data_IF_387648850156
#
_entry.id   IF_387648850156
#
_cell.length_a   1.000
_cell.length_b   1.000
_cell.length_c   1.000
_cell.angle_alpha   90.00
_cell.angle_beta   90.00
_cell.angle_gamma   90.00
#
_symmetry.space_group_name_H-M   'P 1'
#
loop_
_entity.id
_entity.type
_entity.pdbx_description
1 polymer ?
#
# COMPACT_ATOMS: atom_id res chain seq x y z
N UNK A 1 -7.88 -23.69 11.65
CA UNK A 1 -6.32 -24.31 10.86
C UNK A 1 -5.05 -22.84 11.12
N UNK A 2 -3.77 -23.56 11.55
CA UNK A 2 -3.31 -22.35 12.59
C UNK A 2 -2.29 -21.30 11.37
N UNK A 3 -3.09 -20.12 11.69
CA UNK A 3 -1.73 -18.68 10.84
C UNK A 3 -0.39 -19.35 11.11
N UNK A 4 0.55 -19.12 10.11
CA UNK A 4 1.92 -19.43 10.03
C UNK A 4 2.83 -18.28 9.32
N UNK A 5 2.93 -17.51 9.82
CA UNK A 5 3.80 -16.57 9.93
C UNK A 5 5.28 -16.77 9.12
N UNK A 6 5.56 -16.43 7.66
CA UNK A 6 6.42 -16.98 7.14
C UNK A 6 7.70 -15.88 7.48
N UNK A 7 8.59 -16.45 7.66
CA UNK A 7 9.97 -15.73 8.50
C UNK A 7 10.84 -16.11 6.92
N UNK A 8 12.04 -15.17 6.48
CA UNK A 8 12.59 -14.90 5.68
C UNK A 8 13.71 -16.09 6.00
N UNK A 9 14.60 -16.89 4.92
CA UNK A 9 15.73 -18.21 5.52
C UNK A 9 17.09 -17.32 4.51
N UNK A 10 17.68 -16.68 5.49
CA UNK A 10 19.11 -16.51 5.24
C UNK A 10 19.81 -17.74 5.02
N UNK A 11 20.40 -18.11 3.61
CA UNK A 11 21.51 -18.70 3.39
C UNK A 11 22.98 -18.25 4.30
N UNK A 12 23.46 -18.88 5.46
CA UNK A 12 24.65 -18.84 5.59
C UNK A 12 25.58 -19.75 5.52
N UNK A 13 26.81 -20.10 4.61
CA UNK A 13 27.83 -20.89 4.59
C UNK A 13 28.86 -21.15 5.88
N UNK A 14 28.88 -22.45 5.84
CA UNK A 14 29.73 -23.06 6.89
C UNK A 14 31.31 -23.44 6.78
N UNK A 15 31.97 -22.44 7.15
CA UNK A 15 33.44 -23.04 7.60
C UNK A 15 33.54 -23.17 9.05
N UNK A 16 34.31 -24.31 8.63
CA UNK A 16 34.93 -24.99 10.30
C UNK A 16 36.22 -24.88 10.68
N UNK A 17 36.29 -24.90 12.05
CA UNK A 17 37.62 -25.20 12.77
C UNK A 17 38.13 -24.39 13.54
N UNK A 18 38.65 -24.48 14.66
CA UNK A 18 38.64 -25.65 15.61
C UNK A 18 39.11 -24.75 17.33
N UNK A 19 38.58 -25.68 18.65
CA UNK A 19 39.18 -26.28 19.68
C UNK A 19 38.91 -24.90 21.20
N UNK A 20 38.13 -25.78 21.51
CA UNK A 20 37.63 -25.73 22.75
C UNK A 20 38.05 -24.32 23.87
N UNK A 21 37.01 -24.89 24.34
CA UNK A 21 36.56 -24.74 26.39
C UNK A 21 37.15 -23.84 27.32
N UNK A 22 36.24 -22.66 27.66
CA UNK A 22 35.39 -23.09 29.23
C UNK A 22 34.81 -21.64 29.60
N UNK A 23 33.46 -22.23 29.99
CA UNK A 23 32.79 -21.71 30.61
C UNK A 23 31.54 -20.45 30.32
N UNK A 24 29.91 -21.11 30.38
CA UNK A 24 29.24 -20.44 30.02
C UNK A 24 28.94 -19.57 31.52
N UNK A 25 28.40 -18.31 30.66
CA UNK A 25 27.59 -17.76 31.54
C UNK A 25 26.85 -16.40 30.17
N UNK A 26 25.46 -16.92 29.92
CA UNK A 26 25.34 -15.76 28.65
C UNK A 26 25.20 -14.61 28.82
N UNK A 27 26.02 -13.65 27.82
CA UNK A 27 25.91 -12.64 27.73
C UNK A 27 24.28 -12.46 26.68
N UNK A 28 23.42 -11.87 27.30
CA UNK A 28 22.61 -11.39 26.16
C UNK A 28 22.64 -10.22 25.79
N UNK A 29 22.92 -10.18 24.23
CA UNK A 29 23.38 -9.59 23.74
C UNK A 29 22.08 -8.22 23.32
N UNK A 30 22.20 -6.98 23.66
CA UNK A 30 20.99 -5.97 23.64
C UNK A 30 21.23 -6.02 22.23
N UNK A 31 20.27 -6.28 21.07
CA UNK A 31 20.00 -5.93 20.25
C UNK A 31 18.68 -5.25 20.31
N UNK A 32 18.95 -3.58 20.17
CA UNK A 32 17.68 -2.71 20.29
C UNK A 32 16.48 -3.28 19.35
N UNK A 33 15.30 -3.55 20.04
CA UNK A 33 14.03 -3.44 19.25
C UNK A 33 13.81 -2.88 17.98
N UNK A 34 13.39 -3.40 17.13
CA UNK A 34 13.14 -2.43 16.20
C UNK A 34 11.87 -1.06 16.59
N UNK A 35 12.52 -0.01 16.26
CA UNK A 35 11.57 1.30 16.86
C UNK A 35 10.46 1.06 16.55
N UNK A 36 9.59 0.64 17.27
CA UNK A 36 8.23 1.04 17.84
C UNK A 36 8.15 1.89 17.77
N UNK A 37 7.79 3.10 16.74
CA UNK A 37 7.08 4.13 16.74
C UNK A 37 5.60 3.84 17.02
N UNK A 38 5.26 3.23 18.25
CA UNK A 38 3.66 3.68 18.23
C UNK A 38 3.12 4.62 17.78
N UNK A 39 2.62 5.44 16.67
CA UNK A 39 1.35 6.04 16.55
C UNK A 39 0.87 5.03 17.00
N UNK A 40 0.13 5.93 18.28
CA UNK A 40 -1.31 5.43 18.71
C UNK A 40 -2.50 5.95 17.61
N UNK A 41 -3.27 4.80 17.33
CA UNK A 41 -4.55 5.08 16.59
C UNK A 41 -5.32 6.28 17.34
N UNK A 42 -6.00 7.29 16.74
CA UNK A 42 -7.03 8.19 17.04
C UNK A 42 -8.59 7.57 16.73
N UNK A 43 -8.75 6.71 17.77
CA UNK A 43 -10.07 6.03 17.94
C UNK A 43 -11.16 7.24 18.18
N UNK A 44 -12.36 6.94 17.53
CA UNK A 44 -13.52 7.93 18.11
C UNK A 44 -14.27 7.04 17.81
N UNK A 45 -15.46 6.85 19.22
CA UNK A 45 -16.60 6.32 18.99
C UNK A 45 -17.52 7.01 18.52
N UNK A 46 -18.47 6.66 17.38
CA UNK A 46 -20.12 7.51 17.64
C UNK A 46 -20.83 7.20 18.49
N UNK A 47 -22.56 7.75 18.42
CA UNK A 47 -23.31 8.37 19.16
C UNK A 47 -23.79 6.57 19.35
N UNK A 48 -24.44 6.02 20.88
CA UNK A 48 -24.56 5.24 21.34
C UNK A 48 -24.14 3.92 20.89
N UNK A 49 -22.84 4.13 20.50
CA UNK A 49 -22.15 2.80 20.24
C UNK A 49 -22.05 1.99 18.49
N UNK A 50 -23.22 3.13 17.93
CA UNK A 50 -23.59 2.45 16.41
C UNK A 50 -22.08 2.20 15.46
N UNK A 51 -20.79 2.88 16.42
CA UNK A 51 -19.97 2.70 15.34
C UNK A 51 -18.57 3.33 16.19
N UNK A 52 -17.45 2.82 15.60
CA UNK A 52 -16.19 3.12 16.01
C UNK A 52 -14.96 3.43 14.69
N UNK A 53 -14.59 4.46 14.47
CA UNK A 53 -13.57 5.11 13.40
C UNK A 53 -12.31 5.35 14.10
N UNK A 54 -11.11 3.66 13.52
CA UNK A 54 -9.37 4.48 13.91
C UNK A 54 -8.84 4.78 12.86
N UNK A 55 -7.91 6.04 13.53
CA UNK A 55 -7.29 6.62 12.23
C UNK A 55 -5.73 6.33 12.66
N UNK A 56 -5.11 6.41 12.06
CA UNK A 56 -3.51 6.09 12.03
C UNK A 56 -2.79 7.14 10.70
N UNK A 57 -1.97 8.53 11.46
CA UNK A 57 -1.74 9.26 10.39
C UNK A 57 -0.08 9.70 10.67
N UNK A 58 0.60 9.64 8.70
CA UNK A 58 1.54 9.96 9.41
C UNK A 58 2.26 11.22 9.91
N UNK A 59 3.52 11.37 10.31
CA UNK A 59 4.33 12.14 11.05
C UNK A 59 4.72 13.08 9.79
N UNK A 60 4.41 13.71 9.10
CA UNK A 60 5.06 14.88 7.89
C UNK A 60 5.73 16.01 8.23
N UNK A 61 6.93 16.13 7.63
CA UNK A 61 7.77 17.65 7.86
C UNK A 61 6.89 18.84 7.35
N UNK A 62 7.06 19.93 8.00
CA UNK A 62 6.21 21.24 7.44
C UNK A 62 5.97 21.75 6.75
N UNK A 63 7.29 21.64 5.41
CA UNK A 63 7.25 21.95 4.21
C UNK A 63 6.39 21.07 3.13
N UNK A 64 5.77 19.96 3.94
CA UNK A 64 5.15 18.82 3.37
C UNK A 64 3.95 19.24 3.16
N UNK A 65 3.38 20.57 3.71
CA UNK A 65 1.97 21.04 4.49
C UNK A 65 0.49 20.64 2.98
N UNK A 66 1.36 20.88 1.42
CA UNK A 66 -0.06 20.38 0.56
C UNK A 66 -0.31 18.68 0.80
N UNK A 67 0.76 18.01 0.88
CA UNK A 67 0.37 16.89 0.82
C UNK A 67 -0.26 16.09 2.32
N UNK A 68 -0.09 16.84 3.27
CA UNK A 68 -0.95 16.86 4.72
C UNK A 68 -2.89 17.43 4.43
N UNK A 69 -2.53 18.67 3.42
CA UNK A 69 -3.94 19.16 3.14
C UNK A 69 -5.04 17.84 2.43
N UNK A 70 -4.03 17.39 1.42
CA UNK A 70 -4.79 16.11 0.70
C UNK A 70 -5.25 14.92 1.55
N UNK A 71 -4.43 14.70 2.55
CA UNK A 71 -4.63 13.33 3.13
C UNK A 71 -5.66 13.70 3.95
N UNK A 72 -5.69 15.10 4.68
CA UNK A 72 -6.98 15.54 5.26
C UNK A 72 -8.16 15.59 4.46
N UNK A 73 -8.30 15.95 3.44
CA UNK A 73 -9.45 16.08 2.72
C UNK A 73 -9.43 14.78 2.70
N UNK A 74 -9.04 13.67 2.00
CA UNK A 74 -9.13 12.54 1.82
C UNK A 74 -9.52 11.70 3.20
N UNK A 75 -9.20 11.53 4.09
CA UNK A 75 -9.70 11.45 5.27
C UNK A 75 -10.96 11.98 5.82
N UNK A 76 -11.06 13.13 5.33
CA UNK A 76 -12.83 13.91 6.01
C UNK A 76 -13.78 13.32 5.27
N UNK A 77 -13.37 13.24 3.79
CA UNK A 77 -14.44 12.43 2.68
C UNK A 77 -14.86 11.04 2.86
N UNK A 78 -13.81 10.38 3.35
CA UNK A 78 -13.90 8.80 3.88
C UNK A 78 -14.70 8.48 5.32
N UNK A 79 -14.80 9.75 6.44
CA UNK A 79 -15.84 9.80 7.40
C UNK A 79 -16.67 10.08 6.94
N UNK A 80 -16.68 11.38 6.39
CA UNK A 80 -18.20 11.64 5.63
C UNK A 80 -19.21 10.78 4.86
N UNK A 81 -18.64 10.21 4.18
CA UNK A 81 -19.39 8.92 3.05
C UNK A 81 -19.77 7.61 4.04
N UNK A 82 -18.37 7.50 5.06
CA UNK A 82 -19.13 6.32 6.08
C UNK A 82 -20.03 6.36 7.00
N UNK A 83 -20.04 7.93 7.49
CA UNK A 83 -21.55 8.27 8.28
C UNK A 83 -22.56 8.94 7.20
N UNK A 84 -22.54 8.69 6.59
CA UNK A 84 -23.56 9.46 5.32
C UNK A 84 -24.61 7.75 5.17
N UNK A 85 -23.68 6.62 5.05
CA UNK A 85 -24.47 4.95 5.36
C UNK A 85 -25.03 5.08 6.24
N UNK A 86 -25.11 5.86 7.34
CA UNK A 86 -26.12 5.69 8.59
C UNK A 86 -27.35 6.49 8.47
N UNK A 87 -27.66 6.79 7.41
CA UNK A 87 -29.16 7.88 7.41
C UNK A 87 -29.88 6.62 6.15
N UNK A 88 -29.31 5.21 5.62
CA UNK A 88 -29.69 4.52 5.36
C UNK A 88 -31.24 3.91 6.14
N UNK A 89 -32.22 3.18 5.16
CA UNK A 89 -33.35 2.38 6.13
C UNK A 89 -33.03 1.83 7.04
N UNK A 90 -33.14 1.16 8.49
CA UNK A 90 -32.55 0.23 9.14
C UNK A 90 -31.28 0.45 9.59
N UNK A 91 -30.30 1.04 8.52
CA UNK A 91 -28.86 1.19 8.80
C UNK A 91 -28.40 1.23 10.37
N UNK A 92 -29.36 2.20 11.30
CA UNK A 92 -28.59 2.54 13.09
C UNK A 92 -29.12 1.25 13.58
N UNK A 93 -30.22 0.28 12.86
CA UNK A 93 -31.13 -0.82 13.93
C UNK A 93 -29.87 -1.74 13.39
N UNK A 94 -29.49 -1.73 12.61
CA UNK A 94 -28.77 -2.75 12.04
C UNK A 94 -26.96 -2.95 12.80
N UNK A 95 -26.41 -1.38 13.08
CA UNK A 95 -25.12 -0.79 13.73
C UNK A 95 -25.74 -1.08 15.25
N UNK A 96 -26.64 -1.07 15.61
CA UNK A 96 -26.67 -1.61 17.03
C UNK A 96 -26.78 -2.93 17.56
N UNK A 97 -26.95 -3.62 16.63
CA UNK A 97 -26.88 -5.11 16.26
C UNK A 97 -25.28 -5.44 16.25
N UNK A 98 -24.89 -4.75 15.41
CA UNK A 98 -23.32 -5.20 14.84
C UNK A 98 -22.63 -4.08 15.10
N UNK A 99 -22.09 -3.61 15.82
CA UNK A 99 -21.33 -1.59 15.73
C UNK A 99 -20.21 -1.83 13.81
N UNK A 100 -20.92 -0.88 13.22
CA UNK A 100 -19.81 -0.53 11.89
C UNK A 100 -18.38 0.09 12.52
N UNK A 101 -17.14 -0.25 11.42
CA UNK A 101 -15.96 0.63 11.72
C UNK A 101 -15.75 1.02 10.46
N UNK A 102 -15.09 2.21 10.88
CA UNK A 102 -14.21 2.74 9.65
C UNK A 102 -12.64 2.67 10.12
N UNK A 103 -11.46 2.03 9.51
CA UNK A 103 -10.41 1.51 9.46
C UNK A 103 -9.64 2.45 8.78
N UNK A 104 -8.65 3.15 8.69
CA UNK A 104 -7.54 4.07 7.92
C UNK A 104 -6.31 4.08 8.70
N UNK A 105 -5.40 3.28 8.36
CA UNK A 105 -3.78 3.48 8.70
C UNK A 105 -3.32 4.35 7.43
N UNK A 106 -2.81 5.22 7.36
CA UNK A 106 -2.06 6.20 6.64
C UNK A 106 -0.43 6.33 7.18
N UNK A 107 0.01 5.81 6.31
CA UNK A 107 1.70 5.46 6.18
C UNK A 107 2.47 6.27 5.31
N UNK A 108 4.19 6.83 5.71
CA UNK A 108 4.72 6.50 4.40
C UNK A 108 5.52 5.52 4.08
N UNK A 109 5.03 5.07 2.90
CA UNK A 109 5.49 4.00 2.61
C UNK A 109 7.19 4.17 1.96
N UNK A 110 7.42 5.35 1.21
CA UNK A 110 8.93 5.49 0.56
C UNK A 110 9.36 7.27 0.83
N UNK A 111 10.52 7.64 0.76
CA UNK A 111 10.79 8.82 0.36
C UNK A 111 12.21 8.83 -0.30
N UNK A 112 12.58 10.20 -1.23
CA UNK A 112 13.92 10.60 -1.84
C UNK A 112 14.18 11.65 -1.73
N UNK A 113 14.87 12.22 -2.12
CA UNK A 113 15.23 13.94 -2.58
C UNK A 113 13.97 14.66 -3.39
N UNK A 114 13.42 13.42 -4.14
CA UNK A 114 12.35 14.48 -5.29
C UNK A 114 11.47 14.05 -4.33
N UNK A 115 10.48 12.70 -3.54
CA UNK A 115 9.31 12.48 -3.32
C UNK A 115 9.12 12.15 -1.95
N UNK A 116 7.87 12.21 -1.30
CA UNK A 116 7.85 11.87 -0.40
C UNK A 116 6.00 10.80 -0.73
N UNK A 117 6.19 9.69 -1.01
CA UNK A 117 5.19 8.86 -1.03
C UNK A 117 4.53 8.13 -0.12
N UNK A 118 3.24 8.19 0.07
CA UNK A 118 1.94 7.85 1.13
C UNK A 118 1.18 6.98 0.91
N UNK A 119 0.89 5.64 1.73
CA UNK A 119 0.04 4.69 1.20
C UNK A 119 -0.85 4.94 2.05
N UNK A 120 -2.23 4.68 2.00
CA UNK A 120 -3.29 4.18 2.55
C UNK A 120 -3.80 2.76 2.24
N UNK A 121 -4.30 2.23 3.46
CA UNK A 121 -4.57 1.14 3.24
C UNK A 121 -5.43 1.41 4.97
N UNK A 122 -7.18 0.26 4.85
CA UNK A 122 -8.28 0.69 5.89
C UNK A 122 -9.58 -0.73 5.05
N UNK A 123 -10.59 -0.13 5.84
CA UNK A 123 -11.76 -0.69 5.08
C UNK A 123 -12.86 0.03 6.19
N UNK A 124 -13.74 -0.17 5.57
CA UNK A 124 -15.32 0.58 5.81
C UNK A 124 -16.12 -0.48 6.22
N UNK A 125 -16.64 -1.20 7.27
CA UNK A 125 -18.11 -2.35 7.75
C UNK A 125 -19.26 -1.60 8.09
N UNK A 126 -20.18 -1.49 7.34
CA UNK A 126 -21.16 -1.15 7.18
C UNK A 126 -22.45 -1.93 7.11
N UNK A 127 -22.31 -3.18 7.59
CA UNK A 127 -23.07 -4.12 8.18
C UNK A 127 -23.43 -5.32 6.70
N UNK A 128 -22.44 -5.22 5.58
CA UNK A 128 -22.43 -5.97 4.44
C UNK A 128 -21.56 -7.37 5.07
N UNK A 129 -21.47 -8.62 4.40
CA UNK A 129 -20.80 -9.58 4.22
C UNK A 129 -19.29 -9.63 4.68
N UNK A 130 -18.70 -8.52 4.57
CA UNK A 130 -17.24 -8.75 5.05
C UNK A 130 -16.62 -6.59 4.63
N UNK A 131 -16.13 -5.85 5.30
CA UNK A 131 -15.22 -4.67 5.00
C UNK A 131 -15.42 -4.70 3.89
N UNK A 132 -15.60 -3.56 2.99
CA UNK A 132 -14.88 -2.69 1.76
C UNK A 132 -14.13 -2.12 1.82
N UNK A 133 -12.47 -2.75 1.34
CA UNK A 133 -11.87 -2.57 1.54
C UNK A 133 -11.38 -1.16 0.66
N UNK A 134 -10.37 -0.13 1.28
CA UNK A 134 -9.99 1.25 1.26
C UNK A 134 -8.27 1.30 0.67
N UNK A 135 -8.18 1.37 -0.16
CA UNK A 135 -6.56 1.74 -0.69
C UNK A 135 -6.28 2.74 -1.80
N UNK A 136 -5.32 3.55 -0.99
CA UNK A 136 -4.83 4.70 -1.79
C UNK A 136 -3.65 5.23 -1.94
N UNK A 137 -2.98 5.95 -2.36
CA UNK A 137 -1.58 6.45 -2.59
C UNK A 137 -1.53 8.06 -2.53
N UNK A 138 -0.27 8.39 -2.31
CA UNK A 138 -0.30 10.26 -2.47
C UNK A 138 1.16 10.01 -2.97
N UNK A 139 1.82 10.84 -4.07
CA UNK A 139 3.25 11.06 -4.58
C UNK A 139 2.91 12.71 -4.23
N UNK A 140 4.17 12.70 -3.00
CA UNK A 140 3.81 14.60 -2.99
C UNK A 140 5.71 14.85 -3.44
N UNK A 141 5.91 15.67 -4.69
CA UNK A 141 7.16 15.93 -5.19
C UNK A 141 7.20 18.01 -4.52
N UNK A 142 8.88 17.09 -3.66
CA UNK A 142 9.44 18.33 -2.61
C UNK A 142 9.38 19.50 -3.46
N UNK A 143 10.54 19.33 -4.52
CA UNK A 143 10.30 20.64 -5.08
C UNK A 143 9.37 21.47 -6.40
N UNK A 144 8.49 20.61 -6.13
CA UNK A 144 7.52 21.08 -7.13
C UNK A 144 6.40 21.66 -6.16
N UNK A 145 6.55 20.94 -4.75
CA UNK A 145 5.69 21.39 -3.64
C UNK A 145 4.18 20.92 -3.93
N UNK A 146 3.83 20.22 -4.68
CA UNK A 146 2.91 19.63 -4.70
C UNK A 146 2.25 18.43 -4.66
N UNK A 147 1.80 17.27 -4.55
CA UNK A 147 0.80 16.37 -4.64
C UNK A 147 0.82 16.09 -6.56
N UNK A 148 1.39 14.82 -6.83
CA UNK A 148 1.56 14.84 -8.06
C UNK A 148 0.60 13.11 -8.85
N UNK A 149 0.04 13.03 -9.54
CA UNK A 149 -0.70 11.92 -10.09
C UNK A 149 0.73 11.32 -10.87
N UNK A 150 0.06 10.06 -11.71
CA UNK A 150 1.08 9.24 -11.91
C UNK A 150 1.00 9.99 -13.10
N UNK A 151 0.32 9.76 -14.48
CA UNK A 151 0.22 10.91 -15.19
C UNK A 151 1.02 11.84 -15.56
N UNK A 152 1.16 12.70 -14.75
CA UNK A 152 2.25 14.04 -14.31
C UNK A 152 3.46 13.83 -14.28
N UNK A 153 3.56 12.29 -14.15
CA UNK A 153 5.22 11.78 -14.29
C UNK A 153 5.51 11.97 -15.50
N UNK A 154 4.49 11.96 -16.63
CA UNK A 154 5.48 11.04 -18.18
C UNK A 154 5.08 12.18 -18.97
N UNK A 155 5.93 11.85 -20.27
CA UNK A 155 5.42 12.96 -21.59
C UNK A 155 4.24 12.19 -22.60
N UNK A 156 4.04 10.89 -22.22
CA UNK A 156 3.37 10.22 -22.64
C UNK A 156 2.78 8.72 -22.02
N UNK A 157 2.02 9.54 -20.66
CA UNK A 157 1.25 8.65 -19.92
C UNK A 157 0.61 7.91 -20.96
N UNK A 158 -0.15 7.54 -21.43
CA UNK A 158 -0.81 6.81 -22.39
C UNK A 158 0.24 5.20 -22.97
N UNK A 159 1.47 5.42 -22.72
CA UNK A 159 2.48 4.52 -23.13
C UNK A 159 2.74 4.12 -22.28
N UNK A 160 3.22 4.70 -20.94
CA UNK A 160 3.29 4.58 -19.68
C UNK A 160 2.53 3.70 -19.16
N UNK A 161 1.03 3.83 -18.79
CA UNK A 161 0.57 2.62 -18.33
C UNK A 161 0.08 1.54 -19.29
N UNK A 162 0.39 1.57 -20.83
CA UNK A 162 0.86 0.08 -21.71
C UNK A 162 1.91 -0.34 -21.05
N UNK A 163 2.66 -0.30 -20.58
CA UNK A 163 4.04 -0.83 -20.03
C UNK A 163 4.02 -1.18 -18.74
N UNK A 164 2.92 -0.59 -18.20
CA UNK A 164 2.77 -0.96 -16.75
C UNK A 164 1.72 -2.29 -16.83
N UNK A 165 0.92 -1.87 -17.65
CA UNK A 165 -0.32 -3.30 -18.31
C UNK A 165 0.51 -4.35 -18.64
N UNK A 166 1.12 -4.28 -19.30
CA UNK A 166 2.35 -5.54 -20.27
C UNK A 166 2.87 -5.72 -18.61
N UNK A 167 4.11 -5.36 -18.01
CA UNK A 167 4.56 -5.72 -17.05
C UNK A 167 3.42 -6.79 -15.71
N UNK A 168 2.11 -5.88 -15.60
CA UNK A 168 1.53 -6.50 -14.80
C UNK A 168 0.56 -7.69 -14.94
N UNK A 169 0.34 -7.70 -16.29
CA UNK A 169 -1.33 -8.86 -16.85
C UNK A 169 0.43 -9.90 -16.87
N UNK A 170 1.66 -10.06 -17.08
CA UNK A 170 2.90 -10.93 -17.24
C UNK A 170 2.70 -11.55 -15.88
N UNK A 171 2.87 -10.58 -15.19
CA UNK A 171 3.49 -11.38 -13.54
C UNK A 171 1.96 -12.09 -12.84
N UNK A 172 0.73 -11.60 -13.00
CA UNK A 172 -0.37 -11.92 -12.67
C UNK A 172 -1.05 -13.28 -13.22
N UNK A 173 -0.58 -13.53 -14.47
CA UNK A 173 -1.09 -14.71 -15.38
C UNK A 173 0.03 -15.69 -15.17
N UNK A 174 1.61 -15.36 -14.68
CA UNK A 174 2.26 -16.17 -14.17
C UNK A 174 2.00 -16.75 -12.65
N UNK A 175 1.35 -15.57 -11.68
CA UNK A 175 0.77 -16.06 -10.41
C UNK A 175 -0.60 -16.97 -10.91
N UNK A 176 -1.33 -16.77 -12.14
CA UNK A 176 -2.34 -17.50 -12.04
C UNK A 176 -1.82 -18.96 -12.40
N UNK A 177 -1.05 -19.31 -13.18
CA UNK A 177 -0.58 -20.87 -13.15
C UNK A 177 0.25 -21.30 -12.85
N UNK A 178 0.59 -20.45 -11.26
CA UNK A 178 1.21 -21.76 -10.14
C UNK A 178 0.47 -23.10 -10.21
N UNK A 179 1.08 -24.13 -10.19
CA UNK A 179 0.46 -25.36 -9.27
C UNK A 179 0.64 -25.41 -7.80
N UNK A 180 1.69 -24.47 -6.74
CA UNK A 180 0.98 -24.64 -6.06
C UNK A 180 0.73 -23.71 -5.11
N UNK A 181 0.38 -22.95 -5.20
CA UNK A 181 -0.78 -21.92 -4.88
C UNK A 181 -0.81 -20.82 -6.18
N UNK A 182 -1.66 -20.83 -6.99
CA UNK A 182 -2.59 -19.97 -8.00
C UNK A 182 -3.22 -19.09 -7.43
N UNK A 183 -2.89 -17.82 -7.98
CA UNK A 183 -3.92 -16.87 -7.56
C UNK A 183 -5.19 -17.12 -7.89
N UNK A 184 -5.95 -16.72 -6.91
CA UNK A 184 -7.81 -16.82 -6.36
C UNK A 184 -8.17 -15.87 -8.03
N UNK A 185 -8.08 -16.26 -9.12
CA UNK A 185 -8.53 -14.89 -10.03
C UNK A 185 -9.12 -16.11 -11.46
N UNK A 186 -9.45 -15.27 -12.43
CA UNK A 186 -8.95 -16.02 -14.04
C UNK A 186 -8.51 -15.19 -14.90
N UNK A 187 -8.26 -15.44 -16.46
CA UNK A 187 -7.27 -14.74 -17.28
C UNK A 187 -8.03 -13.21 -17.69
N UNK A 188 -9.67 -13.59 -17.76
CA UNK A 188 -10.56 -12.53 -18.31
C UNK A 188 -10.57 -11.29 -17.27
N UNK A 189 -10.53 -11.79 -15.82
CA UNK A 189 -10.37 -10.59 -14.61
C UNK A 189 -9.12 -10.06 -14.75
N UNK A 190 -7.63 -11.18 -14.57
CA UNK A 190 -6.86 -10.29 -15.07
C UNK A 190 -6.72 -9.16 -16.02
N UNK A 191 -7.71 -9.62 -17.02
CA UNK A 191 -7.33 -8.99 -18.57
C UNK A 191 -8.11 -7.60 -18.75
N UNK A 192 -9.19 -7.56 -17.69
CA UNK A 192 -9.87 -6.45 -17.61
C UNK A 192 -9.07 -5.43 -16.52
N UNK A 193 -8.69 -5.96 -15.27
CA UNK A 193 -8.36 -5.15 -14.32
C UNK A 193 -6.82 -4.56 -14.39
N UNK A 194 -6.25 -5.05 -15.31
CA UNK A 194 -4.30 -4.65 -16.05
C UNK A 194 -5.22 -3.89 -17.03
N UNK A 195 -5.96 -3.71 -18.07
CA UNK A 195 -6.02 -2.75 -18.77
C UNK A 195 -5.38 -1.29 -18.57
N UNK A 196 -5.03 -0.79 -19.55
CA UNK A 196 -4.02 0.50 -19.81
C UNK A 196 -5.15 1.48 -19.34
N UNK A 197 -5.32 1.98 -18.33
CA UNK A 197 -6.11 3.09 -17.80
C UNK A 197 -5.53 4.00 -16.68
N UNK A 198 -5.22 5.19 -16.33
CA UNK A 198 -4.90 5.40 -15.46
C UNK A 198 -5.46 5.23 -14.36
N UNK A 199 -6.45 5.06 -13.89
CA UNK A 199 -7.53 4.50 -12.78
C UNK A 199 -7.53 3.07 -12.04
N UNK A 200 -6.79 2.14 -12.89
CA UNK A 200 -6.16 1.22 -12.74
C UNK A 200 -4.61 0.97 -12.24
N UNK A 201 -3.82 2.38 -12.43
CA UNK A 201 -2.41 2.20 -11.83
C UNK A 201 -2.52 3.51 -10.76
N UNK A 202 -3.57 3.77 -10.62
CA UNK A 202 -3.69 5.61 -9.46
C UNK A 202 -2.79 5.13 -8.23
N UNK A 203 -2.61 4.08 -7.84
CA UNK A 203 -2.40 3.31 -6.24
C UNK A 203 -1.12 2.78 -6.81
N UNK A 204 0.19 3.27 -6.33
CA UNK A 204 1.39 3.08 -6.60
C UNK A 204 2.15 3.62 -5.41
N UNK A 205 3.47 2.52 -4.92
CA UNK A 205 4.34 3.28 -4.17
C UNK A 205 5.67 3.20 -5.00
N UNK A 206 6.71 3.84 -4.56
CA UNK A 206 8.16 4.32 -5.08
C UNK A 206 8.64 2.66 -4.82
N UNK A 207 9.41 1.94 -5.25
CA UNK A 207 10.25 1.03 -5.20
C UNK A 207 11.93 2.08 -4.99
N UNK A 208 12.64 2.18 -3.90
CA UNK A 208 13.64 3.10 -3.84
C UNK A 208 14.90 1.95 -3.47
N UNK A 209 15.75 2.66 -3.70
CA UNK A 209 17.01 1.89 -3.11
C UNK A 209 17.88 3.11 -2.35
N UNK A 210 18.77 2.11 -1.67
CA UNK A 210 20.00 3.31 -1.16
C UNK A 210 20.51 4.55 -1.51
N UNK A 211 20.70 4.51 -2.69
CA UNK A 211 20.93 5.41 -3.70
C UNK A 211 20.40 6.93 -3.76
N UNK A 212 18.97 7.12 -3.12
CA UNK A 212 17.87 8.09 -2.51
C UNK A 212 17.13 8.07 -4.17
N UNK A 213 17.29 6.73 -5.40
CA UNK A 213 16.40 6.78 -6.35
C UNK A 213 15.58 6.02 -6.16
N UNK A 214 14.25 6.35 -7.47
CA UNK A 214 13.48 4.98 -7.76
C UNK A 214 13.87 4.25 -8.84
N UNK A 215 13.58 2.82 -8.36
CA UNK A 215 13.94 2.19 -9.31
C UNK A 215 13.01 1.51 -9.66
N UNK A 216 11.60 1.44 -9.68
CA UNK A 216 10.33 1.40 -9.88
C UNK A 216 9.09 1.43 -9.89
N UNK A 217 7.93 1.36 -9.77
CA UNK A 217 6.69 1.50 -9.26
C UNK A 217 6.14 0.03 -8.72
N UNK A 218 5.41 0.25 -7.36
CA UNK A 218 5.09 -1.52 -6.89
C UNK A 218 3.79 -0.41 -6.66
N UNK A 219 2.67 -1.10 -8.46
CA UNK A 219 0.80 -1.18 -8.76
C UNK A 219 0.73 -1.96 -7.09
N UNK A 220 -0.30 -1.34 -6.78
CA UNK A 220 -1.38 -1.69 -5.62
C UNK A 220 -3.11 -1.96 -6.41
N UNK A 221 -3.11 -3.46 -6.65
CA UNK A 221 -4.11 -3.37 -7.15
C UNK A 221 -5.51 -4.25 -5.81
N UNK A 222 -6.40 -3.66 -5.72
CA UNK A 222 -7.23 -3.59 -4.41
C UNK A 222 -8.16 -5.16 -4.87
N UNK A 223 -8.44 -5.68 -3.59
CA UNK A 223 -9.08 -6.99 -4.00
C UNK A 223 -10.87 -6.47 -4.93
N UNK A 224 -10.72 -7.82 -5.60
CA UNK A 224 -12.00 -7.64 -6.59
C UNK A 224 -11.17 -6.92 -8.25
N UNK A 225 -10.61 -6.45 -8.26
CA UNK A 225 -9.80 -5.89 -9.09
C UNK A 225 -9.35 -6.61 -10.18
N UNK A 226 -7.98 -7.76 -10.03
CA UNK A 226 -7.25 -8.50 -10.18
C UNK A 226 -7.61 -10.06 -10.16
N UNK A 227 -7.91 -10.17 -8.80
CA UNK A 227 -8.51 -11.51 -8.02
C UNK A 227 -9.35 -11.27 -7.06
N UNK A 228 -10.28 -12.09 -6.38
CA UNK A 228 -10.92 -13.04 -5.50
C UNK A 228 -10.62 -11.59 -4.32
N UNK A 229 -12.07 -11.20 -3.58
CA UNK A 229 -11.30 -10.52 -1.82
C UNK A 229 -10.52 -11.62 -1.10
N UNK A 230 -10.81 -12.46 -1.12
CA UNK A 230 -9.94 -13.76 -0.32
C UNK A 230 -8.55 -13.69 -0.61
N UNK A 231 -7.97 -13.39 -1.86
CA UNK A 231 -6.99 -13.12 -2.06
C UNK A 231 -5.76 -12.32 -1.53
N UNK A 232 -7.05 -11.26 -1.22
CA UNK A 232 -6.22 -9.64 -0.79
C UNK A 232 -5.84 -8.89 -1.84
N UNK A 233 -5.61 -7.77 -1.51
CA UNK A 233 -4.58 -6.92 -2.91
C UNK A 233 -3.59 -7.49 -3.03
N UNK A 234 -3.10 -7.38 -4.71
CA UNK A 234 -2.39 -7.78 -5.19
C UNK A 234 -1.19 -6.96 -4.93
N UNK A 235 -0.11 -7.24 -5.05
CA UNK A 235 1.39 -5.72 -5.61
C UNK A 235 2.32 -6.46 -6.67
N UNK A 236 2.10 -5.29 -7.70
CA UNK A 236 3.32 -5.62 -8.95
C UNK A 236 4.10 -4.87 -8.98
N UNK A 237 5.32 -5.15 -9.18
CA UNK A 237 6.89 -4.47 -9.21
C UNK A 237 6.70 -4.02 -10.58
N UNK A 238 7.05 -2.82 -11.11
CA UNK A 238 7.19 -2.65 -12.38
C UNK A 238 8.50 -1.63 -12.51
N UNK A 239 9.41 -2.13 -12.84
CA UNK A 239 11.06 -1.85 -13.15
C UNK A 239 11.21 -0.46 -13.86
N UNK A 240 11.89 0.46 -13.72
CA UNK A 240 12.17 1.65 -14.19
C UNK A 240 12.15 1.70 -15.43
N UNK A 241 13.18 0.62 -16.19
CA UNK A 241 13.43 0.06 -17.54
C UNK A 241 12.58 -0.39 -18.30
N UNK A 242 11.24 -0.05 -17.82
CA UNK A 242 9.67 -0.22 -18.81
C UNK A 242 9.35 0.90 -19.14
N UNK A 243 9.37 1.86 -17.90
CA UNK A 243 8.58 2.97 -18.56
C UNK A 243 10.05 4.62 -18.45
N UNK A 244 11.08 4.53 -18.26
CA UNK A 244 11.88 5.71 -17.76
C UNK A 244 12.18 6.58 -19.03
N UNK A 245 12.32 6.22 -20.66
CA UNK A 245 12.21 6.75 -21.56
C UNK A 245 10.94 7.48 -21.69
N UNK A 246 9.93 7.37 -20.73
CA UNK A 246 8.75 8.08 -21.22
C UNK A 246 8.49 9.03 -20.21
N UNK A 247 9.40 9.26 -19.21
CA UNK A 247 9.40 10.36 -18.13
C UNK A 247 9.87 11.68 -18.78
N UNK A 248 9.24 12.64 -17.74
CA UNK A 248 9.09 14.20 -18.25
C UNK A 248 10.45 14.43 -18.16
N UNK A 249 11.81 15.36 -18.79
CA UNK A 249 12.72 15.30 -18.48
C UNK A 249 13.23 15.37 -17.22
N UNK A 250 11.99 16.28 -16.54
CA UNK A 250 12.62 16.96 -14.71
C UNK A 250 12.49 16.08 -14.10
N UNK A 251 11.91 14.86 -14.52
CA UNK A 251 11.90 13.80 -13.35
C UNK A 251 13.13 12.68 -13.87
N UNK A 252 13.68 12.13 -14.53
CA UNK A 252 14.26 10.95 -15.04
C UNK A 252 15.49 10.97 -14.04
N UNK A 253 16.17 12.20 -13.47
CA UNK A 253 17.38 12.20 -12.72
C UNK A 253 16.78 11.40 -11.32
N UNK A 254 15.47 11.78 -10.65
CA UNK A 254 14.78 10.71 -9.57
C UNK A 254 14.51 9.50 -9.88
N UNK A 255 14.72 8.98 -10.97
CA UNK A 255 14.64 7.78 -11.86
C UNK A 255 16.12 6.64 -11.61
N UNK A 256 16.03 5.43 -11.69
CA UNK A 256 17.48 4.80 -12.10
C UNK A 256 16.84 3.70 -12.83
#
# INVERSE_FOLDING_TARGET
MPVRHILPLFIAVAGLAACRDDTDRAKSGNTPPPAQAGSNKDTQSGREGLYTMELKLPDLPPEAAPLRQAIDHYVARQKRDFLATLDAPDAQASARELPWDLNLDVAIASRTDRFINVQVDGSSFTGGAHPAPIVDSFTYDVRERRVVSIDELFTDPKAAERAFAAEARRQLLTALDDQDEPLASDATQIDEGTAPDADHYRVFSLLTGPDDKVHGLTFIFPPYQVASYAAGPQAIDVPSEAFSALLKPEYREAFR
#
